data_IF_839710442729
#
_entry.id   IF_839710442729
#
_cell.length_a   1.000
_cell.length_b   1.000
_cell.length_c   1.000
_cell.angle_alpha   90.00
_cell.angle_beta   90.00
_cell.angle_gamma   90.00
#
_symmetry.space_group_name_H-M   'P 1'
#
loop_
_entity.id
_entity.type
_entity.pdbx_description
1 polymer ?
#
# COMPACT_ATOMS: atom_id res chain seq x y z
N UNK A 1 3.34 5.46 14.29
CA UNK A 1 2.98 3.92 13.41
C UNK A 1 2.29 2.82 14.21
N UNK A 2 1.08 2.49 13.78
CA UNK A 2 0.27 1.36 14.40
C UNK A 2 0.91 -0.27 13.72
N UNK A 3 0.91 -0.90 14.88
CA UNK A 3 1.38 -2.30 14.28
C UNK A 3 0.32 -2.90 13.33
N UNK A 4 0.77 -3.80 12.61
CA UNK A 4 0.03 -4.58 11.21
C UNK A 4 0.15 -5.72 10.94
N UNK A 5 -0.73 -6.59 11.77
CA UNK A 5 -0.88 -8.31 12.08
C UNK A 5 -1.54 -8.44 10.31
N UNK A 6 -0.40 -9.09 9.70
CA UNK A 6 -0.81 -9.46 8.53
C UNK A 6 -1.67 -11.04 8.68
N UNK A 7 -2.94 -10.82 8.12
CA UNK A 7 -3.41 -11.84 7.87
C UNK A 7 -3.03 -12.69 6.76
N UNK A 8 -4.03 -14.25 6.71
CA UNK A 8 -3.44 -14.96 5.37
C UNK A 8 -3.72 -14.08 4.01
N UNK A 9 -3.05 -14.41 3.00
CA UNK A 9 -3.10 -14.18 1.63
C UNK A 9 -4.90 -13.71 1.33
N UNK A 10 -5.32 -13.43 0.51
CA UNK A 10 -6.46 -13.62 0.29
C UNK A 10 -6.66 -14.00 -0.79
N UNK A 11 -7.74 -14.71 -1.18
CA UNK A 11 -8.04 -15.87 -1.86
C UNK A 11 -7.76 -15.67 -3.28
N UNK A 12 -8.56 -14.33 -3.58
CA UNK A 12 -8.61 -13.71 -5.12
C UNK A 12 -7.21 -13.40 -5.81
N UNK A 13 -6.01 -13.54 -4.81
CA UNK A 13 -4.65 -13.07 -4.77
C UNK A 13 -3.34 -14.92 -5.02
N UNK A 14 -4.32 -15.91 -4.20
CA UNK A 14 -3.78 -16.93 -4.05
C UNK A 14 -4.30 -17.69 -5.47
N UNK A 15 -5.70 -17.63 -5.75
CA UNK A 15 -6.29 -18.24 -7.05
C UNK A 15 -5.85 -17.50 -8.60
N UNK A 16 -5.33 -16.11 -8.61
CA UNK A 16 -4.68 -15.31 -9.76
C UNK A 16 -3.06 -16.44 -9.19
N UNK A 17 -2.28 -16.55 -8.80
CA UNK A 17 -0.87 -16.95 -8.55
C UNK A 17 -1.13 -18.28 -9.45
N UNK A 18 -2.13 -18.90 -8.31
CA UNK A 18 -2.31 -20.27 -9.18
C UNK A 18 -2.62 -20.97 -10.76
N UNK A 19 -3.77 -19.94 -11.17
CA UNK A 19 -3.87 -20.09 -12.56
C UNK A 19 -2.58 -19.04 -13.27
N UNK A 20 -1.70 -18.56 -13.18
CA UNK A 20 -0.24 -17.75 -13.74
C UNK A 20 0.63 -19.04 -13.37
N UNK A 21 0.95 -19.94 -12.53
CA UNK A 21 1.72 -20.51 -11.83
C UNK A 21 3.13 -21.22 -13.10
N UNK A 22 2.07 -21.53 -14.04
CA UNK A 22 3.11 -22.14 -15.41
C UNK A 22 3.82 -20.88 -16.47
N UNK A 23 3.19 -19.94 -15.90
CA UNK A 23 3.51 -18.39 -16.44
C UNK A 23 4.22 -17.29 -15.74
N UNK A 24 5.36 -17.76 -15.53
CA UNK A 24 6.39 -16.45 -14.85
C UNK A 24 6.50 -15.32 -15.17
N UNK A 25 6.08 -15.26 -16.06
CA UNK A 25 6.33 -13.61 -16.71
C UNK A 25 5.09 -13.31 -16.34
N UNK A 26 3.67 -13.96 -15.26
CA UNK A 26 2.53 -13.01 -15.69
C UNK A 26 2.64 -12.99 -13.91
N UNK A 27 3.85 -13.61 -13.43
CA UNK A 27 4.19 -13.48 -11.66
C UNK A 27 4.45 -12.02 -11.19
N UNK A 28 3.82 -10.96 -11.59
CA UNK A 28 3.93 -9.59 -11.73
C UNK A 28 3.00 -8.76 -11.48
N UNK A 29 3.46 -7.92 -10.34
CA UNK A 29 2.45 -6.92 -9.84
C UNK A 29 1.81 -5.79 -10.80
N UNK A 30 2.36 -6.02 -12.24
CA UNK A 30 1.44 -5.07 -13.26
C UNK A 30 1.08 -5.75 -14.47
N UNK A 31 0.91 -7.39 -13.86
CA UNK A 31 0.66 -8.15 -15.27
C UNK A 31 -0.73 -7.95 -15.52
N UNK A 32 -1.31 -8.34 -16.48
CA UNK A 32 -2.96 -8.12 -16.67
C UNK A 32 -3.40 -9.30 -15.65
N UNK A 33 -4.63 -8.64 -15.17
CA UNK A 33 -5.58 -9.46 -14.41
C UNK A 33 -5.01 -9.61 -12.94
N UNK A 34 -4.01 -9.29 -12.62
CA UNK A 34 -4.04 -8.63 -11.50
C UNK A 34 -5.15 -8.54 -9.96
N UNK A 35 -5.43 -9.15 -8.66
CA UNK A 35 -6.30 -8.87 -8.65
C UNK A 35 -6.78 -7.57 -7.36
N UNK A 36 -5.95 -6.88 -8.15
CA UNK A 36 -5.95 -5.05 -7.45
C UNK A 36 -6.85 -4.88 -6.24
N UNK A 37 -8.13 -5.05 -6.74
CA UNK A 37 -9.50 -4.74 -6.09
C UNK A 37 -9.59 -5.50 -4.59
N UNK A 38 -9.32 -6.88 -5.26
CA UNK A 38 -9.07 -8.17 -3.59
C UNK A 38 -8.33 -8.09 -2.62
N UNK A 39 -7.29 -7.42 -3.44
CA UNK A 39 -5.93 -7.24 -2.62
C UNK A 39 -6.18 -6.09 -1.85
N UNK A 40 -6.67 -5.29 -2.32
CA UNK A 40 -6.61 -3.46 -1.62
C UNK A 40 -7.76 -3.75 -0.62
N UNK A 41 -9.03 -4.79 -1.08
CA UNK A 41 -10.13 -4.64 0.36
C UNK A 41 -9.45 -5.26 1.70
N UNK A 42 -8.77 -6.44 1.07
CA UNK A 42 -8.00 -7.36 2.19
C UNK A 42 -7.08 -6.55 3.23
N UNK A 43 -6.23 -5.42 2.38
CA UNK A 43 -5.26 -4.85 2.97
C UNK A 43 -6.38 -3.99 4.07
N UNK A 44 -7.07 -2.73 3.26
CA UNK A 44 -8.20 -1.99 4.21
C UNK A 44 -8.60 -2.59 5.48
N UNK A 45 -8.99 -3.81 4.94
CA UNK A 45 -9.97 -4.46 6.21
C UNK A 45 -8.21 -4.87 7.14
N UNK A 46 -7.45 -5.36 7.08
CA UNK A 46 -6.09 -5.61 8.00
C UNK A 46 -5.28 -4.37 8.96
N UNK A 47 -5.85 -3.33 8.09
CA UNK A 47 -5.10 -2.23 8.85
C UNK A 47 -6.04 -1.40 9.16
N UNK A 48 -7.53 -1.79 9.77
CA UNK A 48 -8.64 -1.23 9.90
C UNK A 48 -8.75 0.18 9.51
N UNK A 49 -8.86 -0.04 8.33
CA UNK A 49 -8.91 1.45 7.10
C UNK A 49 -8.00 2.95 7.99
N UNK A 50 -6.64 2.85 8.31
CA UNK A 50 -5.44 3.47 7.96
C UNK A 50 -4.72 3.18 7.16
N UNK A 51 -4.20 4.28 6.78
CA UNK A 51 -2.81 4.42 5.96
C UNK A 51 -1.43 3.92 7.00
N UNK A 52 -1.19 2.91 6.34
CA UNK A 52 -0.07 2.07 6.91
C UNK A 52 1.25 3.32 7.47
N UNK A 53 1.38 3.87 6.39
CA UNK A 53 2.25 5.21 6.97
C UNK A 53 1.89 6.39 7.34
N UNK A 54 0.89 6.99 6.84
CA UNK A 54 0.19 8.65 7.63
C UNK A 54 -0.72 8.24 8.67
N UNK A 55 -1.27 6.73 9.01
CA UNK A 55 -2.03 6.73 9.54
C UNK A 55 -3.38 7.72 9.55
N UNK A 56 -3.01 8.01 8.24
CA UNK A 56 -4.73 9.02 7.66
C UNK A 56 -6.29 7.99 7.29
N UNK A 57 -7.43 8.16 8.08
CA UNK A 57 -8.19 7.26 7.28
C UNK A 57 -8.37 7.05 6.23
N UNK A 58 -8.17 6.15 5.78
CA UNK A 58 -8.93 5.79 4.21
C UNK A 58 -10.39 5.36 4.46
N UNK A 59 -11.08 5.59 3.21
CA UNK A 59 -12.44 5.34 2.93
C UNK A 59 -12.62 4.21 2.72
N UNK A 60 -13.70 3.46 3.52
CA UNK A 60 -13.92 1.94 3.26
C UNK A 60 -14.76 2.18 1.96
N UNK A 61 -15.35 0.95 1.52
CA UNK A 61 -16.04 1.15 0.23
C UNK A 61 -17.43 0.85 0.20
N UNK A 62 -17.86 0.97 1.47
CA UNK A 62 -19.67 1.94 1.40
C UNK A 62 -19.09 3.28 1.37
N UNK A 63 -18.13 3.78 1.86
CA UNK A 63 -18.09 5.30 1.74
C UNK A 63 -17.74 5.86 0.47
N UNK A 64 -16.74 4.84 -0.37
CA UNK A 64 -16.59 5.65 -1.70
C UNK A 64 -18.03 5.14 -2.87
N UNK A 65 -19.01 4.58 -2.13
CA UNK A 65 -19.91 4.81 -3.16
C UNK A 65 -19.68 3.99 -4.36
N UNK A 66 -20.39 4.63 -5.80
CA UNK A 66 -19.96 3.86 -6.89
C UNK A 66 -18.59 3.97 -7.22
N UNK A 67 -17.74 4.86 -6.51
CA UNK A 67 -16.22 4.90 -7.12
C UNK A 67 -15.51 3.19 -6.02
N UNK A 68 -13.93 3.46 -6.50
CA UNK A 68 -13.21 2.07 -6.21
C UNK A 68 -12.52 2.48 -4.73
N UNK A 69 -12.34 2.09 -3.51
CA UNK A 69 -11.76 2.10 -2.73
C UNK A 69 -10.13 2.66 -3.63
N UNK A 70 -9.32 2.79 -4.57
CA UNK A 70 -8.99 3.35 -5.65
C UNK A 70 -8.73 4.90 -5.32
N UNK A 71 -9.60 5.26 -5.13
CA UNK A 71 -9.74 6.92 -5.23
C UNK A 71 -9.86 7.65 -3.27
N UNK A 72 -9.20 6.17 -2.66
CA UNK A 72 -8.85 6.52 -1.04
C UNK A 72 -7.16 6.35 -0.94
N UNK A 73 -6.67 5.12 -1.18
CA UNK A 73 -5.85 4.16 -1.14
C UNK A 73 -4.92 3.67 -2.57
N UNK A 74 -3.75 3.58 -2.73
CA UNK A 74 -2.84 2.63 -3.87
C UNK A 74 -2.42 1.10 -2.47
N UNK A 75 -1.88 0.29 -3.07
CA UNK A 75 -1.13 -1.07 -2.81
C UNK A 75 0.40 -0.30 -2.73
N UNK A 76 0.98 0.09 -1.57
CA UNK A 76 2.32 0.30 -1.28
C UNK A 76 3.19 -1.13 -0.96
N UNK A 77 4.35 -0.61 -1.99
CA UNK A 77 5.13 -1.85 -1.55
C UNK A 77 6.27 -1.59 -0.39
N UNK A 78 6.25 -2.20 0.58
CA UNK A 78 7.59 -1.86 1.63
C UNK A 78 8.87 -1.68 1.34
N UNK A 79 9.69 -3.30 0.29
CA UNK A 79 10.41 -3.57 -0.44
C UNK A 79 10.37 -2.88 -2.10
N UNK A 80 10.98 -2.39 -2.87
CA UNK A 80 10.87 -1.31 -3.98
C UNK A 80 10.82 -1.88 -5.15
N UNK A 81 9.70 -2.03 -5.74
CA UNK A 81 9.76 -3.28 -7.16
C UNK A 81 11.20 -3.26 -8.15
N UNK A 82 11.63 -2.13 -7.80
CA UNK A 82 12.76 -2.15 -8.62
C UNK A 82 14.10 -2.63 -8.20
N UNK A 83 14.25 -3.85 -7.19
CA UNK A 83 14.78 -4.62 -7.38
C UNK A 83 14.66 -5.95 -7.87
N UNK A 84 13.42 -5.93 -9.01
CA UNK A 84 13.00 -7.07 -9.59
C UNK A 84 13.31 -8.27 -9.56
N UNK A 85 13.09 -8.78 -8.06
CA UNK A 85 13.20 -9.90 -7.19
C UNK A 85 11.93 -10.41 -7.88
N UNK A 86 11.84 -12.32 -8.30
CA UNK A 86 10.66 -12.83 -8.77
C UNK A 86 9.82 -12.73 -7.28
N UNK A 87 8.54 -12.46 -7.96
CA UNK A 87 7.76 -12.80 -6.64
C UNK A 87 7.41 -11.60 -5.29
N UNK A 88 7.98 -11.11 -5.40
CA UNK A 88 8.45 -9.85 -3.86
C UNK A 88 7.29 -8.83 -4.39
N UNK A 89 7.47 -8.59 -5.30
CA UNK A 89 6.43 -7.47 -5.80
C UNK A 89 4.64 -8.06 -5.46
N UNK A 90 4.59 -9.52 -5.80
CA UNK A 90 3.34 -9.83 -5.29
C UNK A 90 3.43 -10.91 -3.99
N UNK A 91 3.86 -10.83 -2.90
CA UNK A 91 4.45 -11.65 -1.78
C UNK A 91 3.38 -10.19 -0.74
N UNK A 92 2.06 -10.60 -0.52
CA UNK A 92 1.59 -10.18 0.40
C UNK A 92 1.87 -9.65 1.47
N UNK A 93 3.24 -10.35 2.09
CA UNK A 93 3.72 -9.15 3.11
C UNK A 93 4.60 -8.28 3.23
N UNK A 94 5.29 -8.11 1.34
CA UNK A 94 5.07 -7.24 0.82
C UNK A 94 4.68 -5.48 0.62
N UNK A 95 2.89 -5.81 0.65
CA UNK A 95 2.02 -4.99 0.54
C UNK A 95 1.35 -5.02 1.58
N UNK A 96 0.73 -3.02 1.66
CA UNK A 96 0.06 -2.02 2.46
C UNK A 96 -0.61 -1.14 2.06
N UNK A 97 -1.81 -0.92 2.36
CA UNK A 97 -2.61 0.34 1.69
C UNK A 97 -2.06 1.67 2.24
N UNK A 98 -2.09 2.36 1.29
CA UNK A 98 -1.55 4.19 1.75
C UNK A 98 -1.88 5.01 1.17
N UNK A 99 -1.68 6.04 1.75
CA UNK A 99 -2.39 7.30 1.14
C UNK A 99 -0.65 7.93 0.44
N UNK A 100 -0.88 8.95 -0.57
CA UNK A 100 -2.24 9.24 -1.45
C UNK A 100 -2.97 7.92 -2.21
N UNK A 101 -3.66 8.39 -3.11
CA UNK A 101 -4.28 7.69 -4.63
C UNK A 101 -3.72 7.31 -4.96
N UNK A 102 -3.49 6.07 -5.85
CA UNK A 102 -2.30 5.79 -6.54
C UNK A 102 -2.24 7.10 -7.85
N UNK A 103 -3.76 7.18 -8.59
CA UNK A 103 -3.78 8.33 -9.55
C UNK A 103 -4.08 9.58 -9.47
N UNK A 104 -3.53 10.04 -7.78
CA UNK A 104 -4.15 11.65 -7.33
C UNK A 104 -2.43 12.40 -7.95
N UNK A 105 -2.84 13.78 -8.11
CA UNK A 105 -2.06 14.66 -8.13
C UNK A 105 -1.68 15.11 -6.78
N UNK A 106 -2.08 14.78 -5.58
CA UNK A 106 -1.70 15.23 -4.57
C UNK A 106 -0.36 15.15 -3.94
N UNK A 107 0.07 15.32 -3.64
CA UNK A 107 1.06 15.79 -3.09
C UNK A 107 1.28 15.73 -1.76
N UNK A 108 2.04 15.36 -0.94
CA UNK A 108 2.04 15.14 0.77
C UNK A 108 3.49 14.96 0.89
N UNK A 109 4.04 16.12 1.68
CA UNK A 109 5.56 15.98 2.27
C UNK A 109 5.88 14.99 2.73
N UNK A 110 5.19 14.19 3.18
CA UNK A 110 4.78 12.86 4.49
C UNK A 110 4.05 11.62 3.39
N UNK A 111 4.54 10.68 3.76
CA UNK A 111 3.45 9.11 3.31
C UNK A 111 4.11 8.27 2.05
N UNK A 112 3.23 7.24 1.19
CA UNK A 112 3.80 6.47 0.44
C UNK A 112 3.98 7.15 -0.31
N UNK A 113 5.35 7.91 -0.75
CA UNK A 113 6.12 8.62 -2.07
C UNK A 113 6.42 7.51 -2.91
N UNK A 114 6.06 7.43 -4.03
CA UNK A 114 6.91 7.05 -4.93
C UNK A 114 8.42 6.31 -5.10
N UNK A 115 8.71 5.05 -4.65
CA UNK A 115 10.00 4.65 -4.60
C UNK A 115 10.89 4.55 -5.44
N UNK A 116 11.74 5.21 -5.35
CA UNK A 116 12.81 5.65 -6.51
C UNK A 116 13.75 3.75 -6.06
N UNK A 117 14.98 4.25 -6.06
CA UNK A 117 15.86 3.17 -5.52
C UNK A 117 16.31 3.09 -4.11
N UNK A 118 15.50 3.21 -3.29
CA UNK A 118 15.14 3.01 -2.17
C UNK A 118 16.07 1.62 -1.58
N UNK A 119 17.68 1.98 -0.86
CA UNK A 119 18.08 0.89 -0.61
C UNK A 119 17.79 0.35 0.88
N UNK A 120 17.16 -1.14 1.09
CA UNK A 120 17.13 -0.92 2.26
C UNK A 120 17.83 -1.86 3.69
N UNK A 121 18.90 -2.04 2.89
CA UNK A 121 20.21 -2.52 3.69
C UNK A 121 20.74 -1.26 4.25
N UNK A 122 20.89 -0.38 3.61
CA UNK A 122 21.94 0.88 3.76
C UNK A 122 20.85 1.95 4.75
N UNK A 123 19.40 2.16 4.47
CA UNK A 123 18.59 3.09 4.57
C UNK A 123 17.09 2.38 5.31
N UNK A 124 17.67 2.36 6.78
CA UNK A 124 16.51 1.03 7.57
C UNK A 124 15.38 2.17 7.76
N UNK A 125 14.53 1.42 7.29
CA UNK A 125 12.72 1.61 7.22
C UNK A 125 12.22 1.36 8.69
N UNK A 126 11.78 2.32 8.97
CA UNK A 126 11.01 1.89 10.38
C UNK A 126 9.60 1.24 9.54
N UNK A 127 9.33 -0.12 9.27
CA UNK A 127 8.51 -0.64 9.52
C UNK A 127 6.97 -1.35 10.18
N UNK A 128 5.54 -0.91 9.47
CA UNK A 128 4.60 -1.03 10.50
C UNK A 128 4.29 -3.10 10.74
N UNK A 129 5.02 -3.68 9.98
CA UNK A 129 5.50 -4.73 10.56
C UNK A 129 5.91 -5.10 11.75
N UNK A 130 6.87 -4.44 11.90
CA UNK A 130 7.78 -4.60 13.02
C UNK A 130 7.16 -4.78 14.47
N UNK A 131 6.61 -5.87 15.00
CA UNK A 131 6.10 -5.62 16.55
C UNK A 131 6.42 -5.04 17.24
N UNK A 132 7.86 -4.24 17.27
CA UNK A 132 8.13 -3.01 18.50
C UNK A 132 8.07 -1.74 17.62
N UNK A 133 6.72 -1.64 16.32
CA UNK A 133 6.63 -0.38 15.83
C UNK A 133 6.06 0.95 16.40
N UNK A 134 5.19 0.29 17.33
CA UNK A 134 4.22 1.54 18.02
C UNK A 134 5.21 2.32 19.19
N UNK A 135 6.38 1.46 19.74
CA UNK A 135 7.30 2.28 20.62
C UNK A 135 8.47 3.22 20.05
N UNK A 136 8.42 3.41 18.68
CA UNK A 136 8.89 4.25 17.67
C UNK A 136 8.33 5.30 17.60
N UNK A 137 7.06 5.60 17.90
CA UNK A 137 6.24 6.99 17.56
C UNK A 137 5.35 7.49 18.60
N UNK A 138 5.78 9.05 18.68
CA UNK A 138 4.65 9.57 19.70
C UNK A 138 3.33 10.20 19.13
N UNK A 139 2.04 9.58 19.06
CA UNK A 139 1.05 10.15 18.45
C UNK A 139 0.72 11.95 19.08
N UNK A 140 0.49 12.94 18.50
CA UNK A 140 0.24 14.33 18.65
C UNK A 140 -0.81 14.73 17.96
N UNK A 141 -1.20 16.00 17.78
CA UNK A 141 -2.74 16.30 17.75
C UNK A 141 -1.85 16.39 16.23
N UNK A 142 -2.18 15.89 15.00
CA UNK A 142 -2.35 16.22 13.77
C UNK A 142 -1.76 17.55 13.50
N UNK A 143 -0.80 17.84 12.74
CA UNK A 143 -0.57 19.42 11.88
C UNK A 143 -1.83 19.55 10.76
N UNK A 144 -1.96 20.45 10.81
CA UNK A 144 -2.87 20.85 9.42
C UNK A 144 -1.96 20.96 8.50
N UNK A 145 -2.38 19.40 7.37
CA UNK A 145 -1.73 18.45 6.95
C UNK A 145 -1.52 19.64 5.34
N UNK A 146 -0.83 20.14 4.76
CA UNK A 146 -0.30 20.59 3.51
C UNK A 146 -0.50 19.50 2.28
N UNK A 147 -1.02 18.67 2.46
CA UNK A 147 -1.35 17.70 1.39
C UNK A 147 -2.03 18.62 0.04
N UNK A 148 -0.87 19.51 -0.88
CA UNK A 148 -1.34 20.35 -1.84
C UNK A 148 -2.30 19.49 -3.19
N UNK A 149 -3.85 19.91 -3.21
CA UNK A 149 -4.07 19.21 -4.56
C UNK A 149 -3.73 20.33 -5.39
N UNK A 150 -2.82 19.89 -5.98
CA UNK A 150 -2.30 20.44 -7.24
C UNK A 150 -3.34 20.46 -8.19
N UNK A 151 -3.92 21.21 -8.10
CA UNK A 151 -4.90 21.81 -9.10
C UNK A 151 -4.41 22.54 -10.22
N UNK A 152 -3.89 21.40 -11.49
CA UNK A 152 -3.07 22.21 -12.43
C UNK A 152 -4.49 22.24 -13.03
N UNK A 153 -5.13 23.34 -13.22
CA UNK A 153 -5.78 24.31 -14.50
C UNK A 153 -5.28 23.65 -15.60
N UNK A 154 -5.93 23.01 -16.51
CA UNK A 154 -6.21 23.45 -18.08
C UNK A 154 -7.16 23.12 -18.95
#
# INVERSE_FOLDING_TARGET
MKLIRKKPEPAALVDWKTANALLPQNLRYNAANFPMAGVRASLLSEQGHLCAYTQKRLRTQAECKDADTAESCHIEHILPQHRQILGEDIDYLNLLACFPPGRSKIFCDYGAQKKDRYDPDNNPFVSPLNPGVEAEFKYGRPPVSNCCETTSSV
#
